data_IF_807041599822
#
_entry.id   IF_807041599822
#
_cell.length_a   1.000
_cell.length_b   1.000
_cell.length_c   1.000
_cell.angle_alpha   90.00
_cell.angle_beta   90.00
_cell.angle_gamma   90.00
#
_symmetry.space_group_name_H-M   'P 1'
#
loop_
_entity.id
_entity.type
_entity.pdbx_description
1 polymer ?
#
# COMPACT_ATOMS: atom_id res chain seq x y z
N UNK A 1 21.51 -16.54 24.16
CA UNK A 1 20.55 -16.08 23.60
C UNK A 1 19.55 -16.99 23.44
N UNK A 2 17.91 -17.05 23.72
CA UNK A 2 17.47 -17.82 23.51
C UNK A 2 16.68 -17.76 21.90
N UNK A 3 16.01 -19.11 21.75
CA UNK A 3 15.48 -19.20 20.24
C UNK A 3 14.36 -17.67 20.25
N UNK A 4 13.58 -17.90 21.43
CA UNK A 4 12.83 -16.67 20.97
C UNK A 4 13.18 -15.29 21.08
N UNK A 5 13.98 -14.71 21.43
CA UNK A 5 14.80 -13.83 21.27
C UNK A 5 15.27 -13.68 19.69
N UNK A 6 15.94 -14.74 19.14
CA UNK A 6 16.50 -14.77 18.24
C UNK A 6 15.52 -14.59 16.86
N UNK A 7 14.57 -15.03 16.61
CA UNK A 7 13.08 -15.18 16.25
C UNK A 7 12.38 -13.83 16.30
N UNK A 8 12.26 -13.24 17.78
CA UNK A 8 12.11 -11.33 17.58
C UNK A 8 12.71 -10.68 17.16
N UNK A 9 14.29 -10.78 17.18
CA UNK A 9 15.20 -9.92 16.30
C UNK A 9 15.22 -10.37 15.01
N UNK A 10 14.91 -11.48 14.24
CA UNK A 10 14.86 -11.84 12.89
C UNK A 10 13.66 -11.20 12.18
N UNK A 11 12.28 -10.96 13.37
CA UNK A 11 11.34 -10.49 12.80
C UNK A 11 11.13 -8.60 12.57
N UNK A 12 11.97 -8.24 13.78
CA UNK A 12 12.18 -6.67 13.59
C UNK A 12 13.30 -6.39 12.13
N UNK A 13 14.15 -7.38 12.13
CA UNK A 13 14.88 -7.10 10.93
C UNK A 13 14.46 -7.16 9.54
N UNK A 14 13.13 -7.82 9.63
CA UNK A 14 12.45 -8.15 8.04
C UNK A 14 11.25 -6.65 8.07
N UNK A 15 10.95 -6.76 9.19
CA UNK A 15 10.42 -5.29 8.86
C UNK A 15 11.11 -3.54 8.76
N UNK A 16 12.20 -3.77 9.71
CA UNK A 16 13.07 -3.14 9.11
C UNK A 16 13.50 -2.99 7.68
N UNK A 17 13.78 -4.09 6.95
CA UNK A 17 14.11 -4.09 5.55
C UNK A 17 13.15 -3.91 5.03
N UNK A 18 12.03 -4.06 4.72
CA UNK A 18 10.71 -3.85 4.14
C UNK A 18 10.35 -2.10 4.16
N UNK A 19 10.50 -1.63 5.49
CA UNK A 19 10.42 -0.21 5.21
C UNK A 19 11.83 0.57 4.40
N UNK A 20 12.70 -0.30 4.78
CA UNK A 20 13.54 0.58 3.44
C UNK A 20 13.31 0.31 2.05
N UNK A 21 12.87 -0.89 2.09
CA UNK A 21 12.35 -1.45 0.52
C UNK A 21 11.47 -0.46 -0.25
N UNK A 22 10.15 -0.12 1.09
CA UNK A 22 9.72 0.53 0.71
C UNK A 22 9.67 2.36 0.20
N UNK A 23 10.62 2.38 1.15
CA UNK A 23 11.24 4.14 0.81
C UNK A 23 12.39 3.90 -0.57
N UNK A 24 12.80 3.20 -1.35
CA UNK A 24 13.14 2.87 -2.58
C UNK A 24 12.02 2.85 -3.14
N UNK A 25 11.46 2.03 -3.40
CA UNK A 25 10.50 1.97 -4.32
C UNK A 25 9.42 3.32 -4.64
N UNK A 26 9.10 4.32 -3.37
CA UNK A 26 8.68 5.53 -3.74
C UNK A 26 9.32 6.58 -4.07
N UNK A 27 11.16 6.21 -3.74
CA UNK A 27 11.97 7.43 -3.97
C UNK A 27 12.03 6.91 -6.04
N UNK A 28 12.14 5.58 -6.35
CA UNK A 28 12.15 5.18 -7.91
C UNK A 28 11.09 5.92 -8.79
N UNK A 29 9.25 5.62 -7.56
CA UNK A 29 8.22 6.03 -8.28
C UNK A 29 8.33 7.89 -9.01
N UNK A 30 8.70 8.28 -7.80
CA UNK A 30 8.94 9.81 -8.05
C UNK A 30 9.73 10.25 -9.06
N UNK A 31 11.14 9.41 -9.43
CA UNK A 31 12.16 9.47 -10.41
C UNK A 31 11.24 9.42 -11.70
N UNK A 32 10.45 7.96 -11.95
CA UNK A 32 10.17 8.09 -12.62
C UNK A 32 8.82 8.99 -13.86
N UNK A 33 7.99 9.46 -12.37
CA UNK A 33 6.89 10.51 -12.68
C UNK A 33 7.39 11.77 -13.42
N UNK A 34 8.81 12.30 -12.96
CA UNK A 34 9.52 13.32 -13.30
C UNK A 34 10.27 13.17 -14.96
N UNK A 35 9.69 11.78 -15.44
CA UNK A 35 10.91 11.55 -16.88
C UNK A 35 9.37 11.25 -17.63
N UNK A 36 9.09 12.21 -18.38
CA UNK A 36 7.39 12.05 -19.29
C UNK A 36 7.71 11.94 -20.15
N UNK A 37 7.74 10.13 -20.29
CA UNK A 37 7.91 9.77 -21.34
C UNK A 37 7.48 8.34 -21.24
N UNK A 38 6.50 7.34 -22.37
CA UNK A 38 5.32 6.32 -22.56
C UNK A 38 5.62 5.14 -21.62
N UNK A 39 7.00 4.67 -21.99
CA UNK A 39 7.78 4.00 -21.62
C UNK A 39 7.81 3.89 -19.35
N UNK A 40 7.13 4.92 -19.07
CA UNK A 40 7.53 5.01 -18.02
C UNK A 40 6.33 4.05 -17.35
N UNK A 41 5.17 3.75 -17.92
CA UNK A 41 3.85 3.86 -17.15
C UNK A 41 3.92 2.36 -16.78
N UNK A 42 4.32 1.00 -17.62
CA UNK A 42 4.72 -0.29 -16.90
C UNK A 42 5.80 0.12 -15.64
N UNK A 43 6.74 0.41 -15.64
CA UNK A 43 7.43 0.71 -15.04
C UNK A 43 6.86 1.50 -13.35
N UNK A 44 5.81 2.61 -13.74
CA UNK A 44 4.92 3.23 -12.22
C UNK A 44 4.33 2.22 -11.79
N UNK A 45 3.55 1.12 -12.88
CA UNK A 45 2.40 0.50 -12.32
C UNK A 45 3.26 -0.85 -11.39
N UNK A 46 4.11 -1.03 -12.15
CA UNK A 46 5.21 -2.00 -11.03
C UNK A 46 5.67 -1.25 -9.57
N UNK A 47 5.96 -0.31 -9.27
CA UNK A 47 6.63 0.59 -8.43
C UNK A 47 4.95 0.93 -7.24
N UNK A 48 3.85 1.11 -7.90
CA UNK A 48 2.52 0.93 -7.53
C UNK A 48 2.42 0.11 -6.80
N UNK A 49 2.46 -1.40 -7.47
CA UNK A 49 2.50 -2.92 -6.91
C UNK A 49 3.12 -3.40 -6.06
N UNK A 50 4.49 -3.01 -6.20
CA UNK A 50 5.46 -3.36 -5.22
C UNK A 50 5.06 -2.66 -3.86
N UNK A 51 4.97 -1.39 -3.97
CA UNK A 51 4.79 -0.68 -3.04
C UNK A 51 3.37 -1.13 -1.94
N UNK A 52 2.37 -1.39 -2.70
CA UNK A 52 1.24 -2.43 -2.30
C UNK A 52 1.19 -3.41 -1.15
N UNK A 53 2.15 -4.47 -2.50
CA UNK A 53 2.16 -5.53 -1.88
C UNK A 53 3.24 -5.51 -0.31
N UNK A 54 4.32 -4.46 -1.00
CA UNK A 54 5.00 -4.11 0.71
C UNK A 54 4.13 -3.44 1.85
N UNK A 55 3.18 -2.83 1.96
CA UNK A 55 2.17 -2.48 3.11
C UNK A 55 1.23 -3.57 3.41
N UNK A 56 0.84 -4.66 2.73
CA UNK A 56 0.52 -6.13 2.76
C UNK A 56 0.80 -6.93 4.12
N UNK A 57 2.62 -7.04 3.42
CA UNK A 57 3.44 -7.65 4.31
C UNK A 57 3.74 -7.45 5.64
N UNK A 58 3.72 -5.70 6.08
CA UNK A 58 4.23 -4.56 6.76
C UNK A 58 3.24 -4.55 7.55
N UNK A 59 1.59 -4.97 7.34
CA UNK A 59 0.63 -5.16 7.87
C UNK A 59 0.61 -6.37 8.90
N UNK A 60 0.65 -7.62 7.88
CA UNK A 60 0.65 -8.91 8.56
C UNK A 60 1.99 -9.27 9.43
N UNK A 61 3.32 -8.61 9.15
CA UNK A 61 3.96 -8.88 10.61
C UNK A 61 4.16 -7.83 11.62
N UNK A 62 3.05 -7.15 11.49
CA UNK A 62 2.67 -6.02 12.70
C UNK A 62 1.47 -6.80 13.36
N UNK A 63 1.30 -7.52 13.02
CA UNK A 63 -0.30 -9.00 13.37
C UNK A 63 -1.94 -8.14 12.83
N UNK A 64 -1.70 -7.35 11.44
CA UNK A 64 -3.32 -7.67 10.75
C UNK A 64 -3.26 -8.47 9.98
N UNK A 65 -4.31 -8.75 9.79
CA UNK A 65 -4.55 -9.48 8.44
C UNK A 65 -4.80 -8.68 7.13
N UNK A 66 -4.32 -9.50 6.10
CA UNK A 66 -4.76 -8.71 4.99
C UNK A 66 -5.64 -8.66 4.96
N UNK A 67 -7.06 -9.41 5.31
CA UNK A 67 -8.70 -9.04 5.45
C UNK A 67 -9.20 -7.83 6.10
N UNK A 68 -8.16 -7.36 7.16
CA UNK A 68 -8.71 -6.48 8.02
C UNK A 68 -8.08 -5.10 7.73
N UNK A 69 -6.77 -5.10 6.68
CA UNK A 69 -6.35 -4.11 5.81
C UNK A 69 -7.44 -3.59 4.87
N UNK A 70 -7.82 -4.83 4.20
CA UNK A 70 -9.07 -4.61 3.33
C UNK A 70 -10.03 -3.36 3.83
N UNK A 71 -10.71 -4.57 5.04
CA UNK A 71 -11.85 -3.72 5.50
C UNK A 71 -11.87 -2.14 6.10
N UNK A 72 -10.47 -1.96 6.51
CA UNK A 72 -9.86 -0.60 7.21
C UNK A 72 -9.98 0.14 5.98
N UNK A 73 -9.64 -0.07 4.41
CA UNK A 73 -9.43 0.81 3.70
C UNK A 73 -10.99 0.99 2.95
N UNK A 74 -11.51 -0.14 2.88
CA UNK A 74 -13.22 0.20 2.76
C UNK A 74 -13.75 1.21 3.55
N UNK A 75 -13.42 0.62 4.85
CA UNK A 75 -14.45 1.75 5.87
C UNK A 75 -13.55 3.12 5.76
N UNK A 76 -12.11 3.61 5.54
CA UNK A 76 -11.87 4.93 5.29
C UNK A 76 -12.13 5.43 4.05
N UNK A 77 -12.69 4.41 2.57
CA UNK A 77 -13.05 5.03 1.63
C UNK A 77 -14.66 5.34 1.80
N UNK A 78 -15.44 4.54 2.54
CA UNK A 78 -17.37 5.02 2.90
C UNK A 78 -16.99 6.62 3.27
N UNK A 79 -16.17 7.09 4.04
CA UNK A 79 -15.80 8.19 5.32
C UNK A 79 -15.91 9.32 4.14
N UNK A 80 -14.42 8.74 3.63
CA UNK A 80 -14.56 10.18 2.52
C UNK A 80 -15.36 10.24 1.53
N UNK A 81 -16.32 9.11 0.83
CA UNK A 81 -17.16 9.37 -0.19
C UNK A 81 -18.19 10.41 1.10
N UNK A 82 -18.77 9.79 2.12
CA UNK A 82 -19.72 10.19 2.58
C UNK A 82 -19.04 12.05 2.85
N UNK A 83 -18.08 12.39 3.30
CA UNK A 83 -17.84 13.45 3.60
C UNK A 83 -17.41 14.47 2.04
N UNK A 84 -17.16 14.13 1.43
CA UNK A 84 -17.68 14.44 -0.16
C UNK A 84 -15.75 15.71 -0.07
N UNK A 85 -15.13 14.08 0.13
CA UNK A 85 -13.45 14.82 -0.15
C UNK A 85 -13.13 14.82 -1.25
N UNK A 86 -12.39 16.30 -1.39
CA UNK A 86 -12.40 16.77 -3.03
C UNK A 86 -11.85 15.98 -4.19
N UNK A 87 -10.98 14.62 -3.79
CA UNK A 87 -11.21 13.71 -4.42
C UNK A 87 -11.96 13.37 -5.17
N UNK A 88 -13.65 12.58 -4.30
CA UNK A 88 -14.60 12.19 -4.82
C UNK A 88 -15.14 13.30 -4.95
N UNK A 89 -15.56 14.94 -5.05
CA UNK A 89 -16.12 15.78 -5.74
C UNK A 89 -15.73 15.95 -7.18
N UNK A 90 -14.34 15.86 -7.34
CA UNK A 90 -13.60 16.41 -8.83
C UNK A 90 -13.25 14.73 -9.41
N UNK A 91 -13.52 13.68 -8.79
CA UNK A 91 -13.35 12.65 -10.19
C UNK A 91 -13.80 11.25 -9.81
N UNK A 92 -14.91 11.60 -8.86
CA UNK A 92 -15.59 10.14 -7.75
C UNK A 92 -14.09 8.96 -7.97
N UNK A 93 -12.83 9.22 -8.00
CA UNK A 93 -12.37 7.90 -7.64
C UNK A 93 -12.27 7.06 -6.21
N UNK A 94 -12.62 7.67 -5.20
CA UNK A 94 -12.65 7.14 -3.99
C UNK A 94 -14.34 6.27 -4.14
N UNK A 95 -15.59 6.26 -4.91
CA UNK A 95 -16.57 5.50 -4.98
C UNK A 95 -16.16 4.52 -6.04
N UNK A 96 -14.81 4.67 -7.05
CA UNK A 96 -14.40 3.95 -8.13
C UNK A 96 -13.58 2.42 -7.44
N UNK A 97 -12.80 3.47 -6.61
CA UNK A 97 -11.52 2.36 -5.93
C UNK A 97 -12.90 0.82 -4.65
N UNK A 98 -13.76 1.77 -3.70
CA UNK A 98 -14.63 1.02 -3.16
C UNK A 98 -15.57 0.06 -4.24
N UNK A 99 -15.82 0.42 -5.21
CA UNK A 99 -16.51 -0.65 -5.84
C UNK A 99 -15.61 -2.06 -6.51
N UNK A 100 -14.33 -0.88 -6.64
CA UNK A 100 -13.31 -2.54 -7.53
C UNK A 100 -12.91 -3.09 -5.96
N UNK A 101 -13.05 -2.77 -5.01
CA UNK A 101 -12.33 -3.59 -3.74
C UNK A 101 -13.54 -4.49 -3.21
N UNK A 102 -15.09 -4.18 -3.78
CA UNK A 102 -15.92 -5.24 -3.31
C UNK A 102 -16.48 -5.76 -4.52
N UNK A 103 -16.11 -5.81 -5.67
CA UNK A 103 -16.04 -6.64 -6.94
C UNK A 103 -15.35 -8.13 -7.01
N UNK A 104 -14.40 -7.59 -6.13
CA UNK A 104 -13.08 -8.89 -6.10
C UNK A 104 -13.49 -10.02 -4.53
N UNK A 105 -14.68 -9.89 -4.12
CA UNK A 105 -14.95 -10.88 -3.57
C UNK A 105 -16.16 -11.80 -3.67
#
# INVERSE_FOLDING_TARGET
MNREDFNIMSSIRIIENLKAELLCIIGDFFKLLARGSNIAQDAILECISGAIIILYILGERLGYSYEEVDEKMKNKLKIGIAEGDIIEKETKNLSKLHSHLNSKR
#
